data_IF_461568684608
#
_entry.id   IF_461568684608
#
_cell.length_a   1.000
_cell.length_b   1.000
_cell.length_c   1.000
_cell.angle_alpha   90.00
_cell.angle_beta   90.00
_cell.angle_gamma   90.00
#
_symmetry.space_group_name_H-M   'P 1'
#
loop_
_entity.id
_entity.type
_entity.pdbx_description
1 polymer ?
#
# COMPACT_ATOMS: atom_id res chain seq x y z
N UNK A 1 -69.85 -16.63 5.74
CA UNK A 1 -68.89 -16.94 6.22
C UNK A 1 -68.15 -16.36 5.28
N UNK A 2 -67.78 -15.28 4.77
CA UNK A 2 -66.39 -14.51 3.62
C UNK A 2 -66.14 -13.38 4.75
N UNK A 3 -66.80 -12.94 5.92
CA UNK A 3 -66.03 -12.00 6.48
C UNK A 3 -64.99 -11.80 6.69
N UNK A 4 -64.63 -13.02 6.72
CA UNK A 4 -62.89 -13.09 7.78
C UNK A 4 -61.98 -13.03 7.10
N UNK A 5 -62.05 -13.75 5.81
CA UNK A 5 -60.85 -13.52 4.58
C UNK A 5 -60.84 -12.26 3.89
N UNK A 6 -61.82 -11.44 3.92
CA UNK A 6 -61.42 -10.00 3.44
C UNK A 6 -60.57 -8.91 4.26
N UNK A 7 -60.13 -9.36 5.61
CA UNK A 7 -59.49 -8.60 6.73
C UNK A 7 -58.60 -9.18 6.45
N UNK A 8 -57.84 -10.13 6.56
CA UNK A 8 -56.20 -10.81 5.86
C UNK A 8 -55.59 -9.94 5.10
N UNK A 9 -56.46 -9.91 3.78
CA UNK A 9 -55.60 -9.78 2.78
C UNK A 9 -54.95 -8.47 2.89
N UNK A 10 -55.46 -7.06 3.15
CA UNK A 10 -54.83 -5.70 3.50
C UNK A 10 -53.45 -5.95 4.73
N UNK A 11 -53.89 -6.78 5.90
CA UNK A 11 -52.89 -6.74 7.13
C UNK A 11 -51.51 -8.12 6.34
N UNK A 12 -51.78 -8.81 5.78
CA UNK A 12 -50.72 -9.76 4.95
C UNK A 12 -50.03 -8.67 4.18
N UNK A 13 -50.49 -8.11 3.29
CA UNK A 13 -50.18 -6.64 1.89
C UNK A 13 -49.02 -5.69 2.85
N UNK A 14 -49.18 -5.58 3.79
CA UNK A 14 -48.20 -4.38 4.77
C UNK A 14 -47.05 -4.74 5.49
N UNK A 15 -47.48 -6.33 5.95
CA UNK A 15 -46.17 -6.97 6.25
C UNK A 15 -45.07 -7.33 5.27
N UNK A 16 -45.29 -6.74 4.44
CA UNK A 16 -43.42 -7.39 3.30
C UNK A 16 -42.91 -6.25 2.57
N UNK A 17 -43.66 -4.67 3.47
CA UNK A 17 -42.89 -3.66 3.30
C UNK A 17 -41.26 -3.81 4.29
N UNK A 18 -40.60 -5.61 3.74
CA UNK A 18 -39.40 -5.20 4.00
C UNK A 18 -38.40 -4.09 4.00
N UNK A 19 -37.84 -3.31 4.49
CA UNK A 19 -37.48 -1.64 5.21
C UNK A 19 -35.74 -2.19 4.34
N UNK A 20 -35.54 -2.30 2.63
CA UNK A 20 -34.60 -2.19 1.96
C UNK A 20 -33.60 -0.15 2.31
N UNK A 21 -33.19 -0.58 3.43
CA UNK A 21 -31.91 0.13 3.95
C UNK A 21 -31.03 0.38 3.15
N UNK A 22 -30.56 1.63 2.81
CA UNK A 22 -29.34 1.13 1.27
C UNK A 22 -28.41 1.51 2.64
N UNK A 23 -27.34 1.02 2.86
CA UNK A 23 -26.03 1.21 2.95
C UNK A 23 -25.67 2.91 2.99
N UNK A 24 -25.39 3.30 4.01
CA UNK A 24 -24.63 4.72 3.70
C UNK A 24 -23.04 4.95 3.99
N UNK A 25 -22.01 4.85 2.81
CA UNK A 25 -20.78 5.20 3.38
C UNK A 25 -20.49 6.50 2.59
N UNK A 26 -19.84 7.67 3.58
CA UNK A 26 -19.40 8.45 3.12
C UNK A 26 -17.47 8.15 3.65
N UNK A 27 -16.95 9.86 3.26
CA UNK A 27 -15.16 9.58 3.82
C UNK A 27 -15.18 11.29 3.57
N UNK A 28 -13.94 11.04 3.76
CA UNK A 28 -13.00 12.67 3.68
C UNK A 28 -11.39 12.04 3.55
N UNK A 29 -11.04 13.23 3.03
CA UNK A 29 -9.27 12.90 2.43
C UNK A 29 -9.51 14.59 2.76
N UNK A 30 -7.79 14.87 2.73
CA UNK A 30 -6.97 15.74 2.70
C UNK A 30 -7.64 16.48 1.13
N UNK A 31 -7.96 17.79 0.81
CA UNK A 31 -7.64 18.11 -0.70
C UNK A 31 -6.45 18.54 -1.68
N UNK A 32 -5.20 19.13 -0.73
CA UNK A 32 -4.29 19.01 -1.37
C UNK A 32 -3.13 18.03 -0.21
N UNK A 33 -2.05 17.35 -0.54
CA UNK A 33 -1.20 16.37 -0.33
C UNK A 33 0.09 16.43 -0.82
N UNK A 34 1.31 16.73 0.14
CA UNK A 34 2.51 16.98 -0.76
C UNK A 34 3.07 15.39 -0.89
N UNK A 35 3.90 15.07 -2.08
CA UNK A 35 4.69 13.65 -2.13
C UNK A 35 4.90 13.07 -1.51
N UNK A 36 5.04 11.64 -0.98
CA UNK A 36 5.76 11.35 0.19
C UNK A 36 5.18 11.29 1.48
N UNK A 37 4.24 12.52 1.91
CA UNK A 37 3.32 12.06 2.73
C UNK A 37 2.52 10.76 3.09
N UNK A 38 1.73 10.93 3.94
CA UNK A 38 1.05 9.26 3.81
C UNK A 38 -0.21 9.81 3.83
N UNK A 39 -1.20 9.60 2.71
CA UNK A 39 -2.71 9.82 2.64
C UNK A 39 -3.35 8.98 3.81
N UNK A 40 -3.98 9.76 4.61
CA UNK A 40 -4.96 8.80 5.50
C UNK A 40 -6.29 9.33 4.82
N UNK A 41 -7.27 8.23 4.62
CA UNK A 41 -8.42 8.08 4.15
C UNK A 41 -9.35 7.77 5.55
N UNK A 42 -10.16 8.73 5.97
CA UNK A 42 -11.44 8.30 7.03
C UNK A 42 -12.57 8.68 6.63
N UNK A 43 -13.85 7.46 6.83
CA UNK A 43 -14.50 7.39 7.13
C UNK A 43 -15.64 7.17 8.06
N UNK A 44 -17.16 7.08 7.67
CA UNK A 44 -18.04 6.30 8.18
C UNK A 44 -19.21 5.74 7.37
N UNK A 45 -19.81 4.85 8.13
CA UNK A 45 -20.75 4.34 7.67
C UNK A 45 -21.56 3.30 8.52
N UNK A 46 -22.88 3.17 8.03
CA UNK A 46 -23.57 2.24 8.97
C UNK A 46 -23.70 0.75 8.25
N UNK A 47 -22.64 0.48 7.53
CA UNK A 47 -22.04 -1.13 7.37
C UNK A 47 -21.93 -1.76 8.93
N UNK A 48 -22.08 -2.97 8.90
CA UNK A 48 -22.14 -4.24 10.19
C UNK A 48 -20.37 -4.32 10.49
N UNK A 49 -19.96 -3.87 11.95
CA UNK A 49 -19.10 -4.27 12.11
C UNK A 49 -18.05 -5.57 11.89
N UNK A 50 -16.79 -5.40 11.27
CA UNK A 50 -16.32 -6.55 10.94
C UNK A 50 -16.38 -6.16 8.81
N UNK A 51 -17.56 -5.57 8.55
CA UNK A 51 -17.81 -5.66 7.34
C UNK A 51 -16.66 -5.12 6.47
N UNK A 52 -15.87 -5.53 5.31
CA UNK A 52 -15.02 -5.05 4.24
C UNK A 52 -15.09 -4.10 3.30
N UNK A 53 -14.35 -2.91 3.33
CA UNK A 53 -14.96 -2.23 2.03
C UNK A 53 -12.73 -2.42 1.13
N UNK A 54 -13.51 -2.11 -0.12
CA UNK A 54 -12.37 -1.94 -0.77
C UNK A 54 -12.15 -0.17 -1.28
N UNK A 55 -11.07 0.51 -1.40
CA UNK A 55 -10.87 1.17 -1.62
C UNK A 55 -9.72 1.37 -2.55
N UNK A 56 -10.20 2.00 -3.45
CA UNK A 56 -9.05 2.02 -4.65
C UNK A 56 -8.53 3.83 -5.08
N UNK A 57 -7.15 3.68 -5.21
CA UNK A 57 -6.79 4.91 -5.52
C UNK A 57 -6.04 4.94 -6.73
N UNK A 58 -6.44 6.16 -7.74
CA UNK A 58 -6.46 5.95 -9.09
C UNK A 58 -5.72 7.35 -9.33
N UNK A 59 -4.88 7.57 -10.59
CA UNK A 59 -3.83 8.78 -10.49
C UNK A 59 -5.03 9.37 -11.98
N UNK A 60 -5.17 10.32 -11.56
CA UNK A 60 -5.72 10.75 -13.15
C UNK A 60 -4.28 11.32 -14.10
N UNK A 61 -4.73 10.82 -15.13
CA UNK A 61 -3.41 10.93 -16.17
C UNK A 61 -4.25 11.74 -17.80
N UNK A 62 -3.73 12.97 -17.55
CA UNK A 62 -4.54 13.55 -18.69
C UNK A 62 -4.50 13.48 -19.94
N UNK A 63 -5.29 13.62 -20.73
CA UNK A 63 -5.67 12.88 -22.30
C UNK A 63 -5.28 11.10 -22.22
N UNK A 64 -5.38 11.00 -21.07
CA UNK A 64 -5.56 9.14 -20.79
C UNK A 64 -6.58 8.90 -20.39
N UNK A 65 -6.79 7.56 -19.90
CA UNK A 65 -7.84 6.67 -18.93
C UNK A 65 -7.04 6.74 -17.36
N UNK A 66 -7.85 7.11 -16.44
CA UNK A 66 -7.13 7.05 -14.71
C UNK A 66 -6.89 5.72 -14.21
N UNK A 67 -5.17 5.85 -13.73
CA UNK A 67 -4.59 4.46 -13.59
C UNK A 67 -4.82 3.92 -12.36
N UNK A 68 -5.18 2.71 -12.00
CA UNK A 68 -5.04 2.22 -10.83
C UNK A 68 -3.54 2.22 -10.53
N UNK A 69 -3.68 2.52 -9.45
CA UNK A 69 -2.22 2.94 -7.96
C UNK A 69 -1.89 2.09 -7.04
N UNK A 70 -3.12 1.72 -6.31
CA UNK A 70 -3.45 0.84 -5.12
C UNK A 70 -4.91 0.75 -4.74
N UNK A 71 -4.74 -0.81 -3.88
CA UNK A 71 -6.06 -1.04 -3.69
C UNK A 71 -5.99 -1.17 -1.99
N UNK A 72 -6.36 -1.16 -0.91
CA UNK A 72 -6.27 -1.53 0.20
C UNK A 72 -8.00 -1.95 0.83
N UNK A 73 -7.67 -2.72 1.43
CA UNK A 73 -8.78 -3.16 2.08
C UNK A 73 -9.04 -2.52 3.68
N UNK A 74 -10.52 -1.61 3.98
CA UNK A 74 -10.27 -1.44 5.33
C UNK A 74 -11.84 -2.21 6.10
N UNK A 75 -11.38 -2.25 7.33
CA UNK A 75 -12.54 -2.66 7.71
C UNK A 75 -13.53 -1.61 8.81
N UNK A 76 -14.20 -2.01 8.33
CA UNK A 76 -15.57 -0.91 9.42
C UNK A 76 -15.57 -1.86 11.24
N UNK A 77 -15.16 -0.64 11.83
CA UNK A 77 -15.20 -0.43 13.26
C UNK A 77 -16.76 -0.50 13.72
N UNK A 78 -16.67 -1.57 14.95
CA UNK A 78 -18.16 -1.27 15.95
C UNK A 78 -19.26 0.41 15.61
N UNK A 79 -18.10 1.09 15.68
CA UNK A 79 -18.81 2.74 15.86
C UNK A 79 -19.17 2.96 14.06
N UNK A 80 -19.20 2.09 13.37
CA UNK A 80 -19.18 2.67 11.82
C UNK A 80 -17.69 2.98 11.34
N UNK A 81 -17.04 3.22 12.08
CA UNK A 81 -15.56 4.14 11.27
C UNK A 81 -14.54 3.16 10.85
N UNK A 82 -14.05 3.68 9.85
CA UNK A 82 -13.14 2.90 9.09
C UNK A 82 -11.92 3.74 8.14
N UNK A 83 -10.38 3.43 8.03
CA UNK A 83 -9.75 4.39 8.03
C UNK A 83 -8.53 3.22 7.19
N UNK A 84 -8.03 3.86 6.48
CA UNK A 84 -6.64 3.30 5.35
C UNK A 84 -5.81 4.48 5.36
N UNK A 85 -4.53 4.15 5.23
CA UNK A 85 -3.54 4.63 4.90
C UNK A 85 -2.51 4.29 3.96
N UNK A 86 -2.55 5.20 2.46
CA UNK A 86 -1.19 5.26 1.76
C UNK A 86 -0.62 5.27 1.91
N UNK A 87 0.73 5.05 1.63
CA UNK A 87 2.28 5.24 1.69
C UNK A 87 2.40 5.70 0.07
N UNK A 88 2.44 7.46 -0.07
CA UNK A 88 2.54 7.83 -1.13
C UNK A 88 4.18 8.48 -1.62
N UNK A 89 5.06 7.58 -1.58
CA UNK A 89 6.33 7.68 -1.89
C UNK A 89 6.98 7.51 -2.83
N UNK A 90 7.36 8.11 -3.52
CA UNK A 90 7.39 7.97 -5.31
C UNK A 90 6.21 8.27 -5.77
N UNK A 91 5.20 9.02 -5.31
CA UNK A 91 3.84 9.33 -6.13
C UNK A 91 3.68 10.69 -6.85
N UNK A 92 3.51 10.73 -8.25
CA UNK A 92 3.87 11.81 -9.01
C UNK A 92 3.02 13.22 -8.84
N UNK A 93 3.53 14.40 -8.85
CA UNK A 93 2.63 14.98 -8.54
C UNK A 93 1.40 15.09 -9.48
N UNK A 94 0.06 15.57 -9.36
CA UNK A 94 -1.12 15.84 -10.05
C UNK A 94 -2.30 15.30 -9.18
N UNK A 95 -3.65 14.64 -9.95
CA UNK A 95 -4.78 14.96 -9.79
C UNK A 95 -4.92 13.23 -9.13
N UNK A 96 -5.50 12.98 -8.32
CA UNK A 96 -5.86 11.84 -7.60
C UNK A 96 -6.99 11.04 -7.54
N UNK A 97 -8.01 10.62 -7.64
CA UNK A 97 -9.04 9.46 -7.19
C UNK A 97 -9.34 8.67 -6.34
N UNK A 98 -9.62 9.36 -5.08
CA UNK A 98 -9.97 7.98 -4.26
C UNK A 98 -11.43 7.84 -4.60
N UNK A 99 -11.45 5.85 -4.70
CA UNK A 99 -12.83 5.32 -5.15
C UNK A 99 -13.20 4.26 -3.98
N UNK A 100 -14.49 3.89 -3.32
CA UNK A 100 -15.03 2.84 -2.59
C UNK A 100 -15.35 1.91 -3.84
N UNK A 101 -15.57 1.08 -3.80
CA UNK A 101 -15.31 -0.06 -4.39
C UNK A 101 -16.97 -0.69 -3.90
N UNK A 102 -18.09 -0.86 -5.06
CA UNK A 102 -19.03 -1.23 -5.08
C UNK A 102 -19.21 -2.23 -4.17
N UNK A 103 -19.71 -2.95 -3.14
CA UNK A 103 -20.10 -4.23 -2.81
C UNK A 103 -21.58 -4.97 -2.94
N UNK A 104 -21.69 -5.86 -3.59
CA UNK A 104 -22.31 -6.79 -4.23
C UNK A 104 -23.60 -6.92 -2.85
N UNK A 105 -22.63 -7.50 -1.92
CA UNK A 105 -23.27 -7.89 -0.01
C UNK A 105 -23.70 -6.64 0.41
N UNK A 106 -23.52 -5.65 0.01
CA UNK A 106 -23.68 -3.92 0.51
C UNK A 106 -24.17 -3.14 -0.20
N UNK A 107 -25.23 -2.76 -0.59
CA UNK A 107 -25.64 -2.54 -1.96
C UNK A 107 -25.54 -0.84 -1.28
N UNK A 108 -25.08 0.37 -2.03
CA UNK A 108 -25.05 1.41 -1.14
C UNK A 108 -26.06 2.44 -1.72
N UNK A 109 -26.69 3.15 -0.84
CA UNK A 109 -27.77 4.32 -1.67
C UNK A 109 -26.89 5.45 -2.22
N UNK A 110 -28.15 5.65 -2.73
CA UNK A 110 -27.67 7.50 -3.36
C UNK A 110 -26.73 8.36 -2.49
N UNK A 111 -27.26 8.89 -1.51
CA UNK A 111 -26.46 9.48 -0.01
C UNK A 111 -25.44 9.23 0.14
N UNK A 112 -24.55 8.10 -0.55
CA UNK A 112 -23.22 7.64 -0.46
C UNK A 112 -22.07 8.31 -1.25
N UNK A 113 -21.10 9.10 -0.09
CA UNK A 113 -19.75 9.16 -1.12
C UNK A 113 -19.22 7.97 -1.31
N UNK A 114 -18.75 8.02 -2.58
CA UNK A 114 -17.98 6.78 -2.81
C UNK A 114 -16.47 7.08 -3.73
N UNK A 115 -16.98 8.46 -4.12
CA UNK A 115 -15.59 8.77 -5.04
C UNK A 115 -15.63 10.70 -4.72
N UNK A 116 -13.99 10.44 -4.14
CA UNK A 116 -13.20 12.07 -4.09
C UNK A 116 -12.21 11.98 -4.60
N UNK A 117 -11.85 13.31 -5.21
CA UNK A 117 -10.59 13.60 -5.53
C UNK A 117 -9.40 14.66 -4.62
N UNK A 118 -8.37 14.30 -4.81
CA UNK A 118 -7.10 14.94 -4.41
C UNK A 118 -6.33 15.49 -5.39
N UNK A 119 -5.62 16.88 -4.91
CA UNK A 119 -4.30 17.15 -5.98
C UNK A 119 -2.98 16.56 -4.54
N UNK A 120 -1.95 15.98 -5.35
CA UNK A 120 -0.78 15.79 -4.29
C UNK A 120 0.11 16.62 -5.64
N UNK A 121 0.84 17.29 -4.48
CA UNK A 121 1.90 18.72 -4.98
C UNK A 121 3.37 18.15 -4.32
N UNK A 122 4.24 18.68 -5.21
CA UNK A 122 5.52 18.95 -4.83
C UNK A 122 6.26 17.62 -5.90
N UNK A 123 7.68 17.65 -5.74
CA UNK A 123 8.18 16.68 -6.36
C UNK A 123 9.03 15.98 -6.14
N UNK A 124 8.79 14.59 -6.18
CA UNK A 124 10.18 13.59 -5.48
C UNK A 124 11.33 14.34 -4.79
N UNK A 125 11.66 13.85 -3.79
CA UNK A 125 12.98 14.47 -3.35
C UNK A 125 13.86 13.48 -4.64
N UNK A 126 14.08 13.89 -5.42
CA UNK A 126 15.79 12.95 -5.72
C UNK A 126 16.65 12.80 -4.56
N UNK A 127 17.15 11.51 -3.94
CA UNK A 127 18.05 10.90 -3.60
C UNK A 127 19.31 12.23 -3.41
N UNK A 128 19.59 12.83 -3.07
CA UNK A 128 20.92 13.84 -3.46
C UNK A 128 21.67 12.83 -3.03
N UNK A 129 22.17 11.84 -3.97
CA UNK A 129 23.54 11.37 -3.56
C UNK A 129 24.69 12.70 -3.27
N UNK A 130 25.04 13.10 -1.99
CA UNK A 130 25.88 13.97 -1.36
C UNK A 130 26.98 13.01 -1.67
N UNK A 131 27.62 13.35 -2.73
CA UNK A 131 28.77 13.06 -2.96
C UNK A 131 30.08 13.54 -1.98
N UNK A 132 30.55 13.24 -1.30
CA UNK A 132 31.27 13.93 -0.37
C UNK A 132 32.13 14.44 -0.66
N UNK A 133 32.40 16.20 -0.95
CA UNK A 133 33.31 16.88 -1.09
C UNK A 133 34.56 16.24 -1.13
N UNK A 134 35.39 15.90 -2.23
CA UNK A 134 36.81 15.49 -2.07
C UNK A 134 37.76 16.59 -1.38
N UNK A 135 38.09 16.16 -0.38
CA UNK A 135 38.80 17.24 0.55
C UNK A 135 39.90 17.68 0.08
N UNK A 136 40.58 18.96 -0.88
CA UNK A 136 41.55 19.13 -1.28
C UNK A 136 42.72 18.69 -0.23
N UNK A 137 43.76 18.04 -0.81
CA UNK A 137 44.76 17.60 -0.04
C UNK A 137 45.67 18.75 -0.59
N UNK A 138 46.38 19.63 0.60
CA UNK A 138 47.13 20.61 0.63
C UNK A 138 48.74 19.63 0.80
N UNK A 139 49.58 19.79 0.18
CA UNK A 139 51.09 18.79 0.89
C UNK A 139 51.73 19.78 2.00
N UNK A 140 51.93 19.26 3.19
CA UNK A 140 53.25 20.29 3.58
C UNK A 140 54.25 19.67 3.52
N UNK A 141 55.04 20.88 3.95
CA UNK A 141 56.35 20.89 3.56
C UNK A 141 57.45 19.81 3.94
N UNK A 142 58.29 19.30 3.74
CA UNK A 142 59.30 18.37 4.30
C UNK A 142 59.76 18.54 5.42
N UNK A 143 60.21 17.27 6.72
CA UNK A 143 61.12 17.32 7.43
C UNK A 143 62.75 17.45 6.89
N UNK A 144 63.42 17.73 7.60
CA UNK A 144 65.05 18.28 7.37
C UNK A 144 65.68 16.78 8.01
N UNK A 145 66.51 16.18 7.74
CA UNK A 145 67.83 15.24 8.32
C UNK A 145 68.22 14.85 9.67
N UNK A 146 67.45 14.19 10.20
CA UNK A 146 68.44 13.60 11.56
C UNK A 146 68.01 12.73 12.08
N UNK A 147 67.75 11.22 12.25
CA UNK A 147 68.51 10.40 13.17
C UNK A 147 67.68 9.12 13.18
N UNK A 148 69.08 8.51 13.19
CA UNK A 148 69.02 7.06 13.18
C UNK A 148 68.43 6.24 14.34
N UNK A 149 67.75 5.11 14.04
CA UNK A 149 67.15 4.00 14.29
C UNK A 149 67.94 3.34 15.78
N UNK A 150 67.11 2.54 16.44
CA UNK A 150 67.54 1.77 17.16
C UNK A 150 66.01 0.82 17.23
N UNK A 151 65.28 0.00 16.37
CA UNK A 151 65.84 -1.41 16.52
C UNK A 151 65.20 -2.14 17.76
N UNK A 152 64.34 -2.55 17.30
CA UNK A 152 63.75 -4.12 18.47
C UNK A 152 62.92 -4.85 17.01
N UNK A 153 63.91 -5.95 16.71
CA UNK A 153 63.67 -6.68 15.81
C UNK A 153 62.38 -7.95 16.56
N UNK A 154 61.81 -8.72 15.22
CA UNK A 154 60.57 -8.74 15.21
C UNK A 154 60.16 -9.80 15.42
N UNK A 155 58.61 -10.07 14.54
CA UNK A 155 57.71 -11.19 14.53
C UNK A 155 58.12 -12.97 15.11
N UNK A 156 57.33 -13.65 14.72
CA UNK A 156 57.07 -14.76 13.49
C UNK A 156 55.53 -14.81 13.47
N UNK A 157 54.91 -14.66 12.09
CA UNK A 157 54.80 -14.52 11.06
C UNK A 157 53.14 -15.48 11.80
N UNK A 158 52.47 -15.58 10.44
CA UNK A 158 52.54 -14.66 9.45
C UNK A 158 51.09 -14.48 8.24
N UNK A 159 50.74 -13.45 8.03
CA UNK A 159 50.64 -13.50 6.52
C UNK A 159 50.59 -14.93 5.33
N UNK A 160 50.10 -14.88 4.83
CA UNK A 160 49.12 -15.06 3.65
C UNK A 160 48.16 -16.34 3.05
N UNK A 161 46.89 -15.55 2.84
CA UNK A 161 46.07 -15.40 1.13
C UNK A 161 45.83 -16.62 0.89
N UNK A 162 44.88 -17.16 -0.37
CA UNK A 162 43.69 -17.11 -0.44
C UNK A 162 43.08 -18.77 -1.13
N UNK A 163 42.35 -19.13 -0.72
CA UNK A 163 41.58 -20.67 -2.11
C UNK A 163 40.46 -20.86 -1.82
N UNK A 164 39.95 -20.48 -2.96
CA UNK A 164 38.97 -21.69 -3.71
C UNK A 164 38.51 -22.94 -3.00
N UNK A 165 36.81 -22.39 -3.25
CA UNK A 165 35.85 -23.20 -4.30
C UNK A 165 35.44 -24.63 -3.24
N UNK A 166 34.37 -25.30 -2.44
CA UNK A 166 34.26 -26.19 -2.75
C UNK A 166 32.52 -26.56 -2.78
N UNK A 167 32.11 -26.74 -3.98
CA UNK A 167 31.01 -27.20 -4.68
C UNK A 167 30.18 -28.36 -3.44
N UNK A 168 29.36 -28.74 -2.86
CA UNK A 168 28.51 -30.01 -2.92
C UNK A 168 27.82 -30.40 -3.73
N UNK A 169 27.67 -31.03 -5.10
CA UNK A 169 26.88 -31.65 -6.06
C UNK A 169 26.67 -32.81 -5.57
N UNK A 170 24.90 -33.37 -5.72
CA UNK A 170 24.63 -34.52 -6.16
C UNK A 170 24.42 -35.60 -4.96
N UNK A 171 23.54 -35.81 -4.76
CA UNK A 171 22.09 -36.91 -5.60
C UNK A 171 20.86 -36.90 -5.13
N UNK A 172 20.15 -36.83 -5.70
CA UNK A 172 19.39 -37.72 -6.62
C UNK A 172 18.15 -38.82 -5.59
N UNK A 173 16.95 -38.74 -5.44
CA UNK A 173 16.10 -38.82 -7.29
C UNK A 173 14.83 -39.37 -6.96
N UNK A 174 14.23 -38.62 -7.76
CA UNK A 174 12.65 -39.22 -8.61
C UNK A 174 11.53 -39.71 -7.58
N UNK A 175 10.57 -39.33 -7.93
CA UNK A 175 9.03 -39.61 -9.41
C UNK A 175 8.37 -38.17 -9.11
N UNK A 176 8.20 -38.14 -10.37
CA UNK A 176 7.42 -38.06 -11.59
C UNK A 176 5.91 -38.77 -11.80
N UNK A 177 5.36 -37.67 -12.26
CA UNK A 177 3.86 -38.34 -12.31
C UNK A 177 2.63 -37.64 -11.86
N UNK A 178 1.72 -36.86 -12.14
CA UNK A 178 0.27 -36.69 -12.35
C UNK A 178 -0.02 -35.32 -13.21
N UNK A 179 -0.20 -35.70 -14.38
CA UNK A 179 -0.08 -35.17 -15.39
C UNK A 179 -2.20 -34.40 -15.39
N UNK A 180 -2.50 -33.20 -15.94
CA UNK A 180 -4.05 -33.12 -16.64
C UNK A 180 -5.29 -33.37 -15.89
N UNK A 181 -5.75 -32.43 -15.00
CA UNK A 181 -7.44 -32.59 -15.26
C UNK A 181 -7.71 -30.92 -15.39
N UNK A 182 -7.81 -30.31 -16.15
CA UNK A 182 -9.21 -29.98 -17.11
C UNK A 182 -10.78 -30.53 -16.68
N UNK A 183 -11.36 -29.63 -16.72
CA UNK A 183 -12.85 -29.53 -16.57
C UNK A 183 -13.43 -30.09 -15.15
N UNK A 184 -15.13 -29.43 -15.21
CA UNK A 184 -15.81 -29.03 -15.93
C UNK A 184 -15.97 -27.46 -16.27
#
# INVERSE_FOLDING_TARGET
>A
MYLRCILCCPLILCLACGMASAYIISFTLPPDLDAGTPLVVQGKSNLPAGATVEIQLYRDVPNFQSVLVATLPATVRANGSWEVTYDTTGFMSGTYKVQVVRNADYPYGSSSVQLRTLTITGTNPVPTTASPAATAFTPSPPPSPGQTVKEVDPEPAGSPAPVAMIIPALGTGVALLSLRRRWP
#
